data_IF_058740650928
#
_entry.id   IF_058740650928
#
_cell.length_a   1.000
_cell.length_b   1.000
_cell.length_c   1.000
_cell.angle_alpha   90.00
_cell.angle_beta   90.00
_cell.angle_gamma   90.00
#
_symmetry.space_group_name_H-M   'P 1'
#
loop_
_entity.id
_entity.type
_entity.pdbx_description
1 polymer ?
#
# COMPACT_ATOMS: atom_id res chain seq x y z
N UNK A 1 22.59 0.44 -10.70
CA UNK A 1 20.80 0.20 -10.46
C UNK A 1 20.49 2.19 -10.70
N UNK A 2 19.93 2.63 -11.23
CA UNK A 2 19.41 3.98 -10.56
C UNK A 2 18.66 3.73 -9.54
N UNK A 3 18.85 5.15 -8.96
CA UNK A 3 17.39 5.74 -7.58
C UNK A 3 15.99 4.78 -8.18
N UNK A 4 15.78 4.02 -7.10
CA UNK A 4 14.14 3.74 -7.53
C UNK A 4 13.20 4.57 -6.90
N UNK A 5 12.15 5.09 -7.85
CA UNK A 5 11.06 6.13 -7.52
C UNK A 5 10.40 5.88 -7.99
N UNK A 6 9.15 6.47 -7.47
CA UNK A 6 7.68 6.06 -7.50
C UNK A 6 7.07 8.07 -8.04
N UNK A 7 5.81 7.73 -8.41
CA UNK A 7 5.14 8.83 -8.87
C UNK A 7 4.31 9.14 -7.59
N UNK A 8 4.22 10.52 -7.06
CA UNK A 8 3.09 11.11 -5.88
C UNK A 8 3.06 12.39 -6.15
N UNK A 9 1.30 12.46 -6.29
CA UNK A 9 0.69 13.77 -6.99
C UNK A 9 1.15 14.34 -5.48
N UNK A 10 1.29 15.74 -5.99
CA UNK A 10 1.37 17.11 -5.25
C UNK A 10 -0.31 17.53 -4.30
N UNK A 11 -1.28 16.86 -5.08
CA UNK A 11 -2.54 16.97 -4.60
C UNK A 11 -2.66 16.18 -3.35
N UNK A 12 -1.69 15.26 -2.69
CA UNK A 12 -1.73 14.67 -1.58
C UNK A 12 -2.11 14.91 -0.22
N UNK A 13 -1.59 16.65 -0.03
CA UNK A 13 -1.82 17.54 0.97
C UNK A 13 -3.21 17.62 1.48
N UNK A 14 -3.81 18.18 0.45
CA UNK A 14 -5.25 18.22 0.67
C UNK A 14 -6.06 17.21 0.27
N UNK A 15 -5.50 16.17 -0.46
CA UNK A 15 -6.59 15.02 -0.94
C UNK A 15 -7.41 14.42 0.34
N UNK A 16 -9.09 14.34 -0.49
CA UNK A 16 -9.91 14.03 0.52
C UNK A 16 -9.77 13.37 1.59
N UNK A 17 -9.35 12.06 1.19
CA UNK A 17 -8.91 10.73 1.78
C UNK A 17 -7.97 11.04 2.83
N UNK A 18 -7.21 11.75 2.70
CA UNK A 18 -5.89 12.46 3.62
C UNK A 18 -6.54 13.48 4.63
N UNK A 19 -7.40 14.32 4.76
CA UNK A 19 -8.19 15.27 5.36
C UNK A 19 -8.85 14.24 6.09
N UNK A 20 -9.73 13.56 6.13
CA UNK A 20 -10.81 12.27 6.68
C UNK A 20 -9.77 11.85 7.71
N UNK A 21 -8.66 11.24 7.84
CA UNK A 21 -7.81 10.76 8.37
C UNK A 21 -7.12 11.84 9.17
N UNK A 22 -6.99 12.77 8.76
CA UNK A 22 -6.21 13.87 9.67
C UNK A 22 -7.71 14.40 10.47
N UNK A 23 -8.41 14.68 9.94
CA UNK A 23 -9.68 15.09 10.95
C UNK A 23 -10.12 13.67 12.13
N UNK A 24 -9.79 12.81 11.77
CA UNK A 24 -9.93 11.21 13.01
C UNK A 24 -8.40 11.05 13.69
N UNK A 25 -7.72 12.24 13.63
CA UNK A 25 -6.16 12.40 14.27
C UNK A 25 -5.00 10.79 14.37
N UNK A 26 -5.96 10.34 12.82
CA UNK A 26 -5.35 9.25 12.40
C UNK A 26 -4.20 9.56 11.40
N UNK A 27 -2.74 10.05 12.57
CA UNK A 27 -1.76 10.54 11.51
C UNK A 27 -0.89 9.58 10.67
N UNK A 28 -0.62 8.24 12.03
CA UNK A 28 0.06 7.44 11.67
C UNK A 28 -0.62 6.41 10.54
N UNK A 29 -1.59 6.66 9.99
CA UNK A 29 -2.43 5.87 8.58
C UNK A 29 -2.36 6.85 7.46
N UNK A 30 -1.94 8.26 7.81
CA UNK A 30 -2.07 8.99 6.51
C UNK A 30 -0.14 8.75 6.30
N UNK A 31 0.53 8.99 7.26
CA UNK A 31 2.56 8.41 6.91
C UNK A 31 2.27 6.47 6.15
N UNK A 32 1.79 6.36 7.11
CA UNK A 32 1.71 4.71 6.24
C UNK A 32 1.33 4.44 5.03
N UNK A 33 0.16 5.52 4.41
CA UNK A 33 -0.02 5.79 2.95
C UNK A 33 1.12 5.35 2.16
N UNK A 34 1.92 7.02 2.46
CA UNK A 34 2.86 7.10 1.68
C UNK A 34 4.41 6.45 2.14
N UNK A 35 4.65 5.78 2.87
CA UNK A 35 5.33 4.46 3.38
C UNK A 35 5.31 3.19 2.67
N UNK A 36 3.75 2.93 2.53
CA UNK A 36 3.66 2.09 1.92
C UNK A 36 3.63 1.84 0.02
N UNK A 37 3.80 2.79 -0.37
CA UNK A 37 4.20 3.65 -1.76
C UNK A 37 5.02 3.25 -2.14
N UNK A 38 6.39 3.78 -1.14
CA UNK A 38 8.40 3.93 -1.56
C UNK A 38 8.30 2.44 -1.19
N UNK A 39 7.71 1.53 -0.48
CA UNK A 39 8.21 0.35 -0.30
C UNK A 39 7.43 -0.67 -1.58
N UNK A 40 6.37 -0.42 -1.86
CA UNK A 40 5.60 -1.40 -2.62
C UNK A 40 6.70 -0.39 -4.42
N UNK A 41 6.92 0.69 -4.34
CA UNK A 41 8.25 0.89 -5.32
C UNK A 41 9.73 0.10 -5.37
N UNK A 42 9.77 0.13 -4.11
CA UNK A 42 11.63 -0.70 -3.88
C UNK A 42 11.15 -2.01 -4.11
N UNK A 43 9.87 -2.39 -3.52
CA UNK A 43 9.69 -4.06 -3.71
C UNK A 43 9.53 -4.31 -4.93
N UNK A 44 9.38 -3.58 -6.17
CA UNK A 44 8.82 -4.36 -7.06
C UNK A 44 7.03 -5.10 -7.26
N UNK A 45 6.36 -5.22 -6.47
CA UNK A 45 5.16 -5.60 -5.70
C UNK A 45 3.73 -4.79 -6.00
N UNK A 46 3.52 -4.11 -7.14
CA UNK A 46 2.75 -3.10 -7.68
C UNK A 46 2.22 -3.06 -7.20
N UNK A 47 1.79 -2.20 -5.73
CA UNK A 47 0.66 -1.76 -4.76
C UNK A 47 0.35 -2.59 -3.81
N UNK A 48 1.17 -4.09 -3.89
CA UNK A 48 0.58 -4.93 -2.96
C UNK A 48 1.76 -5.18 -1.35
N UNK A 49 1.06 -4.92 -0.44
CA UNK A 49 1.49 -4.84 0.88
C UNK A 49 0.58 -6.07 1.67
N UNK A 50 2.08 -6.90 2.13
CA UNK A 50 1.85 -8.50 3.08
C UNK A 50 1.73 -7.40 4.39
N UNK A 51 0.51 -8.30 4.80
CA UNK A 51 0.33 -8.44 6.43
C UNK A 51 1.63 -7.94 6.94
N UNK A 52 2.68 -8.91 6.38
CA UNK A 52 3.86 -8.67 7.51
C UNK A 52 4.99 -7.76 7.01
N UNK A 53 4.18 -6.91 5.85
CA UNK A 53 4.91 -6.00 5.81
C UNK A 53 4.85 -4.08 7.01
N UNK A 54 3.20 -4.48 7.65
CA UNK A 54 3.27 -3.37 7.96
C UNK A 54 4.23 -2.65 9.16
N UNK A 55 5.17 -3.65 9.92
CA UNK A 55 5.96 -2.68 10.79
C UNK A 55 6.93 -1.72 10.05
N UNK A 56 7.52 -2.39 8.79
CA UNK A 56 7.96 -2.00 8.07
C UNK A 56 7.92 -0.56 6.86
N UNK A 57 6.64 -0.20 7.25
CA UNK A 57 5.48 0.96 6.85
C UNK A 57 5.23 1.62 7.77
N UNK A 58 5.23 1.70 9.18
CA UNK A 58 5.10 2.05 10.51
C UNK A 58 3.81 1.79 10.67
N UNK A 59 2.99 0.99 10.20
CA UNK A 59 1.63 0.60 10.44
C UNK A 59 1.74 -0.60 11.41
N UNK A 60 0.31 -0.32 11.42
CA UNK A 60 -0.29 -1.36 12.83
C UNK A 60 -1.66 -1.64 11.69
N UNK A 61 -2.38 -3.33 12.45
CA UNK A 61 -3.48 -3.92 11.66
C UNK A 61 -4.55 -2.59 11.89
N UNK A 62 -4.59 -1.80 13.24
CA UNK A 62 -5.73 -0.71 13.30
C UNK A 62 -5.61 0.53 11.86
N UNK A 63 -4.59 0.74 12.26
CA UNK A 63 -3.84 2.02 10.56
C UNK A 63 -4.31 1.53 9.06
N UNK A 64 -3.59 -0.17 8.66
CA UNK A 64 -4.56 -0.75 7.39
C UNK A 64 -6.07 -0.64 7.43
N UNK A 65 -6.62 -0.77 8.44
CA UNK A 65 -8.13 -0.96 8.56
C UNK A 65 -8.63 0.89 8.26
N UNK A 66 -7.81 1.67 8.69
CA UNK A 66 -8.91 2.82 8.52
C UNK A 66 -8.66 3.52 7.23
N UNK A 67 -7.25 2.68 6.69
CA UNK A 67 -6.72 3.04 5.16
C UNK A 67 -7.53 2.41 4.04
N UNK A 68 -8.06 0.97 4.78
CA UNK A 68 -9.29 0.37 3.95
C UNK A 68 -10.57 1.08 3.55
N UNK A 69 -10.78 1.63 5.15
CA UNK A 69 -12.21 2.55 5.46
C UNK A 69 -11.82 3.26 4.53
N UNK A 70 -11.22 4.91 4.26
CA UNK A 70 -10.86 5.74 3.54
C UNK A 70 -10.66 5.37 1.73
N UNK A 71 -10.78 4.07 1.86
CA UNK A 71 -10.64 3.53 0.32
C UNK A 71 -9.33 4.44 -0.13
N UNK A 72 -7.81 4.21 0.72
CA UNK A 72 -6.29 4.07 -0.14
C UNK A 72 -6.46 2.97 -0.25
N UNK A 73 -6.86 1.69 0.65
CA UNK A 73 -6.02 0.19 0.46
C UNK A 73 -7.35 -0.12 0.10
N UNK A 74 -7.42 -1.24 -0.44
CA UNK A 74 -8.24 -2.30 -1.18
C UNK A 74 -7.55 -4.02 0.26
N UNK A 75 -8.77 -4.47 1.11
CA UNK A 75 -7.73 -5.61 1.22
C UNK A 75 -8.21 -6.97 0.40
N UNK A 76 -6.90 -8.02 0.19
CA UNK A 76 -6.88 -9.13 -0.65
C UNK A 76 -6.55 -10.03 0.12
N UNK A 77 -6.44 -11.14 -0.40
CA UNK A 77 -6.10 -12.50 0.57
C UNK A 77 -4.08 -12.19 0.78
N UNK A 78 -4.04 -12.31 1.92
CA UNK A 78 -2.74 -11.91 2.63
C UNK A 78 -2.57 -10.40 2.99
N UNK A 79 -3.04 -9.72 2.85
CA UNK A 79 -2.47 -8.36 2.89
C UNK A 79 -3.83 -7.49 1.77
N UNK A 80 -3.07 -5.93 1.61
CA UNK A 80 -3.66 -4.74 1.09
C UNK A 80 -3.43 -4.64 -0.14
N UNK A 81 -3.74 -4.06 -1.11
CA UNK A 81 -3.43 -3.69 -2.63
C UNK A 81 -3.29 -1.76 -2.47
N UNK A 82 -2.67 -1.11 -2.84
CA UNK A 82 -2.40 0.65 -2.74
C UNK A 82 -4.09 0.19 -4.11
N UNK A 83 -4.86 1.15 -3.43
CA UNK A 83 -5.82 1.62 -4.67
C UNK A 83 -5.35 3.00 -5.73
N UNK A 84 -5.68 2.64 -7.04
CA UNK A 84 -4.97 3.19 -8.02
C UNK A 84 -3.76 2.77 -8.52
N UNK A 85 -3.03 2.08 -7.85
CA UNK A 85 -1.72 1.94 -8.22
C UNK A 85 -1.55 1.66 -9.80
N UNK A 86 -2.15 0.46 -10.59
CA UNK A 86 -1.83 0.36 -11.69
C UNK A 86 -2.09 1.36 -12.99
N UNK A 87 -2.86 2.65 -12.44
CA UNK A 87 -3.50 3.81 -13.24
C UNK A 87 -2.37 5.49 -13.22
N UNK A 88 -1.74 5.23 -12.05
CA UNK A 88 -0.87 6.36 -11.66
C UNK A 88 0.48 5.67 -11.80
N UNK A 89 0.82 4.52 -11.32
CA UNK A 89 2.64 4.09 -11.52
C UNK A 89 2.69 3.50 -12.80
N UNK A 90 3.50 3.48 -13.22
CA UNK A 90 4.53 2.57 -14.44
C UNK A 90 4.44 1.41 -14.12
N UNK A 91 3.82 0.76 -13.99
CA UNK A 91 3.25 -1.07 -14.09
C UNK A 91 3.64 -2.07 -15.40
N UNK A 92 4.86 -2.67 -15.01
CA UNK A 92 5.22 -3.52 -16.35
C UNK A 92 4.20 -4.86 -16.09
N UNK A 93 4.57 -5.49 -17.23
CA UNK A 93 4.15 -7.13 -16.75
C UNK A 93 5.07 -8.34 -15.87
N UNK A 94 6.24 -7.77 -15.77
CA UNK A 94 6.85 -8.22 -14.92
C UNK A 94 6.71 -8.01 -13.36
N UNK A 95 6.31 -6.79 -12.80
CA UNK A 95 5.96 -6.20 -12.00
C UNK A 95 4.70 -6.45 -12.03
N UNK A 96 3.73 -6.91 -12.07
CA UNK A 96 2.55 -7.64 -11.93
C UNK A 96 2.43 -8.80 -11.79
N UNK A 97 3.56 -9.77 -12.45
CA UNK A 97 3.77 -10.69 -12.43
C UNK A 97 4.48 -11.33 -10.80
N UNK A 98 5.17 -10.04 -10.28
CA UNK A 98 5.78 -10.12 -9.17
C UNK A 98 4.81 -9.92 -7.81
N UNK A 99 3.81 -9.33 -8.06
CA UNK A 99 2.87 -8.77 -7.37
C UNK A 99 1.82 -10.14 -7.08
N UNK A 100 1.38 -11.14 -8.23
CA UNK A 100 0.82 -12.19 -8.36
C UNK A 100 1.51 -13.39 -7.12
N UNK A 101 2.88 -13.48 -7.92
CA UNK A 101 3.73 -14.16 -6.72
C UNK A 101 3.75 -13.67 -5.62
N UNK A 102 3.77 -13.06 -5.13
CA UNK A 102 3.72 -12.12 -3.67
C UNK A 102 2.29 -12.30 -3.15
N UNK A 103 1.41 -12.29 -3.77
CA UNK A 103 0.04 -12.46 -2.99
C UNK A 103 -0.31 -13.86 -3.23
N UNK A 104 0.05 -15.08 -3.67
CA UNK A 104 -0.36 -16.33 -3.30
C UNK A 104 0.53 -16.18 -2.20
N UNK A 105 1.83 -16.36 -2.47
CA UNK A 105 3.03 -16.61 -1.04
C UNK A 105 2.09 -15.92 0.37
N UNK A 106 1.80 -14.72 0.10
CA UNK A 106 1.48 -13.97 1.67
C UNK A 106 0.14 -14.92 1.78
N UNK A 107 -1.05 -15.46 0.34
CA UNK A 107 -2.27 -15.79 1.18
C UNK A 107 -2.14 -17.24 1.43
N UNK A 108 -1.32 -17.94 1.13
CA UNK A 108 -0.75 -19.05 1.32
C UNK A 108 -0.20 -19.38 3.12
N UNK A 109 0.42 -17.92 3.41
CA UNK A 109 0.87 -17.99 4.71
C UNK A 109 -0.46 -17.87 5.77
N UNK A 110 -0.86 -16.64 5.63
CA UNK A 110 -2.19 -16.07 6.43
C UNK A 110 -3.62 -16.60 5.88
N UNK A 111 -3.90 -17.74 5.28
CA UNK A 111 -4.69 -18.60 5.24
C UNK A 111 -4.89 -19.78 6.31
N UNK A 112 -3.92 -19.78 6.80
CA UNK A 112 -3.39 -20.91 7.71
C UNK A 112 -3.88 -20.83 9.41
N UNK A 113 -3.70 -19.25 9.24
CA UNK A 113 -4.13 -18.78 11.01
C UNK A 113 -6.00 -18.27 11.02
#
# INVERSE_FOLDING_TARGET
MGLPWIRLDTTLADHPKILELVEDKAFQAAFAAVMAMTYSGKHGTDGFISRSALPFIHARTVDAKRLVKVGLWVEVPGGWLINGWDEYQLSDDAAKKRRERAQKAAAARWSKE
#
